data_IF_451801796290
#
_entry.id   IF_451801796290
#
_cell.length_a   1.000
_cell.length_b   1.000
_cell.length_c   1.000
_cell.angle_alpha   90.00
_cell.angle_beta   90.00
_cell.angle_gamma   90.00
#
_symmetry.space_group_name_H-M   'P 1'
#
loop_
_entity.id
_entity.type
_entity.pdbx_description
1 polymer ?
#
# COMPACT_ATOMS: atom_id res chain seq x y z
N UNK A 1 29.97 67.77 -35.25
CA UNK A 1 28.43 67.27 -35.32
C UNK A 1 28.51 66.01 -35.17
N UNK A 2 28.56 65.04 -34.08
CA UNK A 2 28.36 63.54 -34.31
C UNK A 2 26.94 63.29 -33.74
N UNK A 3 26.32 62.41 -34.43
CA UNK A 3 24.93 62.03 -34.37
C UNK A 3 25.12 60.67 -33.81
N UNK A 4 24.44 60.76 -32.45
CA UNK A 4 24.05 59.68 -32.03
C UNK A 4 22.75 58.70 -32.29
N UNK A 5 23.24 57.59 -32.84
CA UNK A 5 22.74 56.62 -33.11
C UNK A 5 22.02 56.08 -31.55
N UNK A 6 20.88 56.09 -31.31
CA UNK A 6 20.39 55.02 -30.63
C UNK A 6 20.48 53.75 -31.15
N UNK A 7 21.02 52.61 -30.03
CA UNK A 7 20.91 51.20 -30.70
C UNK A 7 19.74 51.28 -29.86
N UNK A 8 18.13 50.27 -30.80
CA UNK A 8 17.49 49.62 -29.87
C UNK A 8 17.53 48.26 -29.47
N UNK A 9 17.69 48.69 -28.04
CA UNK A 9 17.29 47.14 -27.30
C UNK A 9 16.53 45.92 -28.09
N UNK A 10 16.50 45.21 -29.24
CA UNK A 10 15.41 44.22 -29.12
C UNK A 10 15.00 43.22 -28.23
N UNK A 11 13.79 43.64 -27.94
CA UNK A 11 12.48 42.85 -26.75
C UNK A 11 13.03 41.43 -27.66
N UNK A 12 13.93 40.18 -26.41
CA UNK A 12 14.52 39.20 -26.73
C UNK A 12 13.32 38.41 -26.15
N UNK A 13 12.07 37.76 -26.96
CA UNK A 13 10.88 36.79 -26.45
C UNK A 13 11.23 35.25 -26.87
N UNK A 14 11.59 34.70 -24.90
CA UNK A 14 11.70 33.34 -25.02
C UNK A 14 11.03 32.85 -25.02
N UNK A 15 10.14 32.41 -25.79
CA UNK A 15 9.38 31.29 -26.18
C UNK A 15 9.95 29.91 -26.14
N UNK A 16 9.51 29.66 -24.75
CA UNK A 16 9.35 28.41 -24.53
C UNK A 16 8.79 27.47 -25.11
N UNK A 17 8.37 26.84 -26.27
CA UNK A 17 7.94 25.61 -26.97
C UNK A 17 8.64 24.80 -25.51
N UNK A 18 7.64 24.27 -24.88
CA UNK A 18 8.09 23.25 -24.03
C UNK A 18 7.01 21.81 -25.22
N UNK A 19 7.27 21.40 -26.27
CA UNK A 19 7.23 20.07 -26.68
C UNK A 19 7.23 19.03 -26.10
N UNK A 20 7.53 19.31 -24.56
CA UNK A 20 7.45 17.95 -23.76
C UNK A 20 6.68 17.23 -23.86
N UNK A 21 6.65 16.40 -24.68
CA UNK A 21 5.99 15.43 -25.68
C UNK A 21 6.14 14.31 -24.05
N UNK A 22 6.98 14.71 -22.70
CA UNK A 22 6.84 12.77 -22.04
C UNK A 22 6.50 13.74 -20.55
N UNK A 23 6.48 15.15 -20.97
CA UNK A 23 5.50 15.69 -19.49
C UNK A 23 3.92 16.01 -20.06
N UNK A 24 3.81 16.30 -21.66
CA UNK A 24 2.09 15.79 -21.76
C UNK A 24 1.63 14.53 -21.50
N UNK A 25 2.88 13.42 -22.07
CA UNK A 25 2.60 11.93 -21.55
C UNK A 25 2.18 11.73 -20.00
N UNK A 26 3.20 12.22 -19.35
CA UNK A 26 2.87 11.90 -17.73
C UNK A 26 1.71 12.44 -17.26
N UNK A 27 1.57 13.73 -17.81
CA UNK A 27 0.03 14.60 -17.52
C UNK A 27 -1.32 13.40 -17.72
N UNK A 28 -1.37 13.19 -19.40
CA UNK A 28 -2.30 12.35 -19.66
C UNK A 28 -2.28 10.90 -18.78
N UNK A 29 -0.98 10.35 -18.79
CA UNK A 29 -0.80 9.09 -18.02
C UNK A 29 -1.46 9.39 -16.40
N UNK A 30 -1.21 10.44 -15.67
CA UNK A 30 -1.48 10.70 -14.73
C UNK A 30 -3.27 10.69 -14.73
N UNK A 31 -3.65 11.41 -15.64
CA UNK A 31 -4.96 11.92 -15.25
C UNK A 31 -5.79 10.65 -15.61
N UNK A 32 -5.24 9.70 -16.34
CA UNK A 32 -5.72 8.65 -17.26
C UNK A 32 -5.90 7.70 -15.40
N UNK A 33 -4.79 7.15 -14.81
CA UNK A 33 -4.75 7.16 -12.96
C UNK A 33 -5.86 7.54 -12.19
N UNK A 34 -5.69 8.91 -11.90
CA UNK A 34 -6.96 9.65 -11.40
C UNK A 34 -8.49 9.42 -11.92
N UNK A 35 -8.45 9.15 -13.12
CA UNK A 35 -9.93 8.78 -13.71
C UNK A 35 -10.20 7.16 -13.22
N UNK A 36 -9.03 6.32 -13.63
CA UNK A 36 -9.39 5.25 -12.88
C UNK A 36 -9.58 5.05 -11.35
N UNK A 37 -9.14 5.30 -10.71
CA UNK A 37 -8.84 5.98 -9.27
C UNK A 37 -10.15 6.23 -8.91
N UNK A 38 -10.76 7.62 -9.75
CA UNK A 38 -12.01 8.05 -9.09
C UNK A 38 -13.44 7.11 -9.68
N UNK A 39 -13.19 6.02 -10.19
CA UNK A 39 -14.28 4.73 -10.85
C UNK A 39 -14.09 3.72 -9.97
N UNK A 40 -12.85 3.47 -9.53
CA UNK A 40 -12.48 2.90 -7.79
C UNK A 40 -13.57 3.13 -7.14
N UNK A 41 -13.31 4.95 -6.97
CA UNK A 41 -13.59 5.64 -5.33
C UNK A 41 -15.24 5.25 -6.04
N UNK A 42 -15.49 5.86 -6.91
CA UNK A 42 -17.59 5.34 -7.15
C UNK A 42 -17.64 4.05 -6.55
N UNK A 43 -17.18 3.08 -7.09
CA UNK A 43 -17.53 1.76 -6.74
C UNK A 43 -17.76 1.30 -5.52
N UNK A 44 -16.91 2.23 -4.45
CA UNK A 44 -16.88 2.42 -2.94
C UNK A 44 -18.01 3.07 -2.36
N UNK A 45 -17.80 4.19 -3.16
CA UNK A 45 -19.01 5.28 -2.99
C UNK A 45 -20.02 4.96 -3.14
N UNK A 46 -20.13 4.14 -3.94
CA UNK A 46 -21.83 3.94 -4.40
C UNK A 46 -22.37 2.49 -3.12
N UNK A 47 -21.26 1.97 -2.60
CA UNK A 47 -21.37 1.07 -1.09
C UNK A 47 -21.92 1.98 0.01
N UNK A 48 -20.89 2.63 0.01
CA UNK A 48 -21.05 4.01 0.91
C UNK A 48 -22.35 4.79 0.64
N UNK A 49 -22.89 5.02 -0.28
CA UNK A 49 -24.25 5.62 -0.25
C UNK A 49 -25.18 5.02 -0.41
N UNK A 50 -25.47 4.01 -0.42
CA UNK A 50 -26.19 3.31 0.01
C UNK A 50 -26.44 3.06 1.46
N UNK A 51 -25.75 3.76 2.34
CA UNK A 51 -25.81 4.17 3.87
C UNK A 51 -25.72 5.45 4.13
N UNK A 52 -26.41 6.60 3.09
CA UNK A 52 -26.21 8.15 3.67
C UNK A 52 -26.09 8.69 2.48
N UNK A 53 -27.36 9.60 2.05
CA UNK A 53 -27.66 10.54 1.22
C UNK A 53 -26.47 11.23 1.28
N UNK A 54 -25.64 11.73 -0.34
CA UNK A 54 -25.50 13.33 -0.96
C UNK A 54 -23.80 13.61 -0.62
N UNK A 55 -23.07 13.66 -1.24
CA UNK A 55 -22.21 14.58 -0.99
C UNK A 55 -21.34 14.17 -2.58
N UNK A 56 -21.77 14.96 -3.69
CA UNK A 56 -20.83 15.15 -4.74
C UNK A 56 -20.07 16.27 -4.49
N UNK A 57 -18.63 16.37 -3.59
CA UNK A 57 -17.74 16.68 -3.56
C UNK A 57 -16.76 17.34 -4.39
N UNK A 58 -16.45 18.39 -4.57
CA UNK A 58 -15.44 18.88 -5.38
C UNK A 58 -14.18 18.69 -5.63
N UNK A 59 -13.82 18.53 -6.55
CA UNK A 59 -12.33 18.05 -6.92
C UNK A 59 -11.06 17.83 -6.19
N UNK A 60 -11.15 19.58 -4.95
CA UNK A 60 -10.32 19.44 -4.35
C UNK A 60 -10.60 18.44 -2.95
N UNK A 61 -11.74 17.66 -2.72
CA UNK A 61 -11.98 16.95 -1.57
C UNK A 61 -10.89 15.46 -2.42
N UNK A 62 -11.09 15.13 -4.00
CA UNK A 62 -10.50 14.01 -3.83
C UNK A 62 -8.87 14.21 -4.23
N UNK A 63 -8.41 15.57 -4.33
CA UNK A 63 -7.21 15.45 -4.47
C UNK A 63 -6.66 15.64 -2.56
N UNK A 64 -7.47 16.03 -1.58
CA UNK A 64 -6.84 15.80 -0.27
C UNK A 64 -7.16 13.97 0.15
N UNK A 65 -8.02 13.15 -0.39
CA UNK A 65 -7.98 12.20 0.24
C UNK A 65 -7.06 11.48 -0.75
N UNK A 66 -6.61 11.79 -2.23
CA UNK A 66 -5.21 11.31 -2.46
C UNK A 66 -3.85 11.09 -1.31
N UNK A 67 -4.01 12.41 -1.10
CA UNK A 67 -3.01 13.24 -0.28
C UNK A 67 -2.34 12.19 0.93
N UNK A 68 -3.93 12.46 1.76
CA UNK A 68 -4.16 11.70 2.78
C UNK A 68 -3.46 10.15 2.37
N UNK A 69 -4.10 9.63 1.66
CA UNK A 69 -3.85 8.25 1.62
C UNK A 69 -2.31 7.96 1.29
N UNK A 70 -1.60 8.76 0.37
CA UNK A 70 -0.35 8.89 -0.14
C UNK A 70 0.48 9.02 1.11
N UNK A 71 -0.05 10.09 2.07
CA UNK A 71 1.17 10.15 3.25
C UNK A 71 0.83 8.67 4.20
N UNK A 72 -0.37 8.24 4.20
CA UNK A 72 -0.30 6.98 5.12
C UNK A 72 0.42 5.98 5.08
N UNK A 73 0.43 5.54 3.23
CA UNK A 73 1.31 4.82 3.09
C UNK A 73 2.72 4.76 3.36
N UNK A 74 3.26 6.14 2.95
CA UNK A 74 4.54 6.24 2.63
C UNK A 74 4.64 5.98 4.50
N UNK A 75 4.12 6.70 5.34
CA UNK A 75 4.66 6.63 7.04
C UNK A 75 4.38 5.05 7.27
N UNK A 76 3.43 4.08 6.67
CA UNK A 76 2.97 2.89 6.65
C UNK A 76 4.86 2.40 6.58
N UNK A 77 4.57 2.66 5.27
CA UNK A 77 6.07 1.87 4.54
C UNK A 77 7.34 2.28 6.09
N UNK A 78 7.53 3.29 6.24
CA UNK A 78 8.97 3.83 6.99
C UNK A 78 8.05 2.83 8.53
N UNK A 79 7.31 2.76 8.69
CA UNK A 79 6.86 2.06 10.37
C UNK A 79 6.97 0.32 10.37
N UNK A 80 6.86 0.24 8.88
CA UNK A 80 6.35 -1.81 8.95
C UNK A 80 7.74 -2.29 7.85
N UNK A 81 8.15 -1.58 6.82
CA UNK A 81 9.65 -1.95 6.36
C UNK A 81 9.12 -2.61 5.07
N UNK A 82 7.62 -2.39 4.76
CA UNK A 82 7.16 -2.96 3.68
C UNK A 82 6.86 -1.69 2.48
N UNK A 83 7.63 -1.93 1.21
CA UNK A 83 7.05 -1.20 0.19
C UNK A 83 5.93 -0.59 -0.02
N UNK A 84 5.70 0.74 -0.06
CA UNK A 84 4.15 1.24 -0.74
C UNK A 84 3.45 0.19 -1.72
N UNK A 85 4.03 -0.03 -2.85
CA UNK A 85 3.60 -0.73 -3.68
C UNK A 85 2.76 -1.94 -3.20
N UNK A 86 4.22 -2.71 -2.21
CA UNK A 86 3.57 -3.77 -1.95
C UNK A 86 2.34 -3.90 -0.71
N UNK A 87 2.17 -2.51 0.14
CA UNK A 87 1.31 -1.96 1.33
C UNK A 87 0.13 -2.18 0.64
N UNK A 88 -0.18 -1.24 -0.55
CA UNK A 88 -1.53 -0.67 -1.22
C UNK A 88 -1.87 -1.96 -2.15
N UNK A 89 -1.30 -3.37 -2.43
CA UNK A 89 -1.65 -4.60 -2.54
C UNK A 89 -2.21 -5.57 -1.78
N UNK A 90 -1.24 -5.28 -0.65
CA UNK A 90 -1.77 -6.29 0.75
C UNK A 90 -3.02 -5.36 1.32
N UNK A 91 -3.08 -4.12 1.14
CA UNK A 91 -4.62 -3.21 1.95
C UNK A 91 -5.74 -3.56 1.09
N UNK A 92 -5.62 -3.67 -1.08
CA UNK A 92 -6.59 -4.24 -1.30
C UNK A 92 -6.46 -5.67 -0.85
N UNK A 93 -6.30 -6.43 -0.65
CA UNK A 93 -5.88 -7.92 -0.14
C UNK A 93 -7.18 -8.43 1.20
N UNK A 94 -6.76 -7.38 1.99
CA UNK A 94 -6.90 -7.11 3.23
C UNK A 94 -8.15 -6.89 3.51
N UNK A 95 -9.09 -6.35 2.43
CA UNK A 95 -9.89 -5.06 2.25
C UNK A 95 -11.18 -6.23 1.79
N UNK A 96 -10.69 -6.79 0.43
CA UNK A 96 -10.93 -7.96 -0.25
C UNK A 96 -11.35 -9.45 0.78
N UNK A 97 -10.65 -9.06 2.10
CA UNK A 97 -10.52 -10.56 3.13
C UNK A 97 -11.79 -9.77 4.12
N UNK A 98 -12.04 -8.97 4.57
CA UNK A 98 -12.98 -7.63 5.22
C UNK A 98 -11.74 -7.50 6.16
N UNK A 99 -10.70 -7.44 6.34
CA UNK A 99 -10.22 -6.42 7.37
C UNK A 99 -9.76 -5.19 6.29
N UNK A 100 -9.04 -4.45 7.66
CA UNK A 100 -8.96 -2.84 6.77
C UNK A 100 -7.03 -2.69 7.31
N UNK A 101 -7.11 -1.96 6.88
CA UNK A 101 -5.45 -1.33 6.33
C UNK A 101 -4.64 -1.24 7.63
N UNK A 102 -5.24 -0.64 8.67
CA UNK A 102 -5.09 -0.41 9.93
C UNK A 102 -4.36 -1.94 10.49
N UNK A 103 -6.01 -2.00 10.31
CA UNK A 103 -5.32 -3.92 11.05
C UNK A 103 -3.80 -4.63 10.89
N UNK A 104 -4.27 -4.45 9.12
CA UNK A 104 -2.97 -5.25 8.07
C UNK A 104 -1.82 -4.72 9.13
N UNK A 105 -1.22 -3.04 9.02
CA UNK A 105 -0.10 -2.31 9.42
C UNK A 105 0.07 -3.13 11.08
N UNK A 106 -0.83 -3.23 11.58
CA UNK A 106 -0.67 -3.45 13.67
C UNK A 106 -0.36 -5.00 13.31
N UNK A 107 -0.65 -5.51 12.29
CA UNK A 107 -0.56 -7.03 12.47
C UNK A 107 0.83 -7.22 12.22
N UNK A 108 1.28 -6.70 11.06
CA UNK A 108 2.81 -6.74 10.29
C UNK A 108 3.52 -5.92 11.34
N UNK A 109 3.42 -5.28 12.09
CA UNK A 109 4.32 -4.70 13.12
C UNK A 109 4.39 -5.62 14.33
N UNK A 110 3.65 -6.37 14.70
CA UNK A 110 3.16 -7.93 15.65
C UNK A 110 3.95 -8.75 15.34
N UNK A 111 3.85 -8.47 13.99
CA UNK A 111 4.54 -10.54 13.10
C UNK A 111 6.26 -9.87 13.26
N UNK A 112 6.64 -8.66 12.97
CA UNK A 112 8.15 -8.17 13.20
C UNK A 112 8.52 -8.24 14.57
N UNK A 113 7.66 -7.49 15.55
CA UNK A 113 8.35 -7.48 16.97
C UNK A 113 8.32 -9.93 17.49
N UNK A 114 7.06 -10.72 17.24
CA UNK A 114 7.29 -11.47 17.54
C UNK A 114 8.90 -12.03 16.93
N UNK A 115 8.85 -11.89 15.02
CA UNK A 115 10.26 -12.34 14.86
C UNK A 115 11.62 -11.89 15.49
N UNK A 116 11.72 -10.59 16.13
CA UNK A 116 12.24 -10.12 17.00
C UNK A 116 12.51 -10.64 18.09
N UNK A 117 11.37 -10.57 18.65
CA UNK A 117 11.51 -11.49 20.21
C UNK A 117 12.21 -12.88 20.00
N UNK A 118 11.55 -13.39 18.81
CA UNK A 118 12.53 -14.71 18.48
C UNK A 118 13.97 -14.83 18.16
N UNK A 119 14.86 -14.22 17.24
CA UNK A 119 16.15 -13.94 16.86
C UNK A 119 16.63 -13.59 18.27
N UNK A 120 16.24 -12.69 19.58
CA UNK A 120 16.43 -12.62 20.46
C UNK A 120 16.42 -14.00 21.29
N UNK A 121 15.78 -14.69 21.56
CA UNK A 121 15.68 -15.84 21.90
C UNK A 121 15.12 -16.23 23.49
N UNK A 122 14.01 -15.35 22.43
CA UNK A 122 12.69 -15.91 23.26
C UNK A 122 12.04 -17.27 22.76
N UNK A 123 12.19 -18.19 23.99
CA UNK A 123 11.72 -19.72 23.43
C UNK A 123 10.45 -19.97 22.97
N UNK A 124 9.40 -19.09 23.65
CA UNK A 124 7.94 -19.29 22.78
C UNK A 124 7.61 -18.73 21.59
N UNK A 125 8.17 -17.42 21.15
CA UNK A 125 8.43 -17.29 19.85
C UNK A 125 8.83 -17.94 18.74
N UNK A 126 9.88 -18.90 19.76
CA UNK A 126 10.57 -19.69 18.56
C UNK A 126 9.64 -21.09 18.70
N UNK A 127 9.13 -21.50 19.58
CA UNK A 127 8.09 -22.33 19.59
C UNK A 127 6.85 -22.55 18.57
N UNK A 128 6.47 -20.82 18.31
CA UNK A 128 5.25 -20.66 17.53
C UNK A 128 5.80 -20.71 16.13
N UNK A 129 7.34 -20.42 16.05
CA UNK A 129 7.58 -20.40 14.81
C UNK A 129 7.86 -21.90 14.19
N UNK A 130 8.70 -22.35 14.94
CA UNK A 130 8.50 -24.16 14.81
C UNK A 130 7.31 -24.92 14.59
N UNK A 131 6.29 -24.65 15.40
CA UNK A 131 5.00 -25.24 15.30
C UNK A 131 4.65 -24.77 13.66
N UNK A 132 4.75 -24.13 12.91
CA UNK A 132 5.10 -23.52 11.49
C UNK A 132 5.92 -24.24 10.82
N UNK A 133 7.16 -25.20 11.08
CA UNK A 133 7.75 -25.78 10.25
C UNK A 133 8.80 -24.34 9.73
N UNK A 134 8.89 -23.15 10.41
CA UNK A 134 9.71 -22.08 9.97
C UNK A 134 11.15 -21.50 11.46
N UNK A 135 11.86 -21.40 10.88
CA UNK A 135 13.08 -20.36 11.73
C UNK A 135 13.48 -19.29 11.30
N UNK A 136 13.90 -18.54 12.37
CA UNK A 136 14.29 -17.40 12.29
C UNK A 136 15.26 -17.10 11.13
N UNK A 137 16.25 -17.97 10.76
CA UNK A 137 17.39 -18.11 9.84
C UNK A 137 16.52 -17.91 8.46
N UNK A 138 15.59 -18.57 8.41
CA UNK A 138 14.42 -18.49 7.18
C UNK A 138 14.03 -17.32 6.91
N UNK A 139 13.48 -16.45 7.77
CA UNK A 139 12.54 -15.54 7.99
C UNK A 139 13.55 -13.87 7.81
N UNK A 140 14.74 -13.94 8.30
CA UNK A 140 15.65 -13.19 8.47
C UNK A 140 16.41 -12.49 7.38
N UNK A 141 16.07 -13.60 5.84
CA UNK A 141 16.55 -13.43 4.59
C UNK A 141 15.28 -12.93 3.90
N UNK A 142 14.23 -12.91 4.58
CA UNK A 142 13.07 -12.22 3.33
C UNK A 142 12.62 -10.78 3.89
N UNK A 143 12.04 -9.88 2.88
CA UNK A 143 11.33 -8.83 3.62
C UNK A 143 9.86 -8.68 4.10
N UNK A 144 9.40 -8.15 4.53
CA UNK A 144 8.38 -8.23 5.25
C UNK A 144 7.17 -8.72 5.09
N UNK A 145 7.10 -8.16 3.96
CA UNK A 145 6.00 -9.16 3.42
C UNK A 145 5.98 -10.42 2.41
N UNK A 146 7.12 -10.74 2.37
CA UNK A 146 7.50 -11.70 1.78
C UNK A 146 7.62 -12.92 3.08
N UNK A 147 7.68 -12.70 4.46
CA UNK A 147 7.69 -12.90 5.67
C UNK A 147 6.40 -13.06 6.06
N UNK A 148 5.05 -12.16 5.79
CA UNK A 148 3.90 -12.02 5.89
C UNK A 148 3.01 -13.73 5.40
N UNK A 149 3.33 -13.17 4.13
CA UNK A 149 3.28 -14.42 2.73
C UNK A 149 3.48 -15.91 3.12
N UNK A 150 5.11 -15.99 3.58
CA UNK A 150 5.52 -17.31 3.64
C UNK A 150 4.58 -18.00 5.24
N UNK A 151 4.21 -17.39 6.30
CA UNK A 151 3.48 -17.55 7.43
C UNK A 151 2.20 -17.48 7.04
N UNK A 152 1.73 -17.07 6.25
CA UNK A 152 0.09 -17.15 5.74
C UNK A 152 0.25 -18.89 4.80
N UNK A 153 1.71 -19.05 3.98
CA UNK A 153 1.31 -20.00 3.45
C UNK A 153 1.40 -21.32 4.38
N UNK A 154 1.88 -21.35 5.47
CA UNK A 154 2.22 -22.35 6.94
C UNK A 154 1.07 -22.44 7.45
N UNK A 155 0.43 -21.38 7.78
CA UNK A 155 -1.40 -21.23 8.50
C UNK A 155 -1.85 -21.86 7.64
N UNK A 156 -2.22 -21.38 6.08
CA UNK A 156 -3.23 -22.14 5.56
C UNK A 156 -3.26 -23.97 5.36
N UNK A 157 -2.17 -24.52 5.85
CA UNK A 157 -1.81 -25.67 6.21
C UNK A 157 -2.40 -26.19 7.37
N UNK A 158 -3.00 -25.43 8.46
CA UNK A 158 -3.50 -25.86 9.65
C UNK A 158 -4.73 -26.22 9.32
N UNK A 159 -5.58 -27.38 9.75
CA UNK A 159 -6.74 -28.09 9.66
C UNK A 159 -7.43 -27.72 10.57
N UNK A 160 -6.51 -27.22 12.38
CA UNK A 160 -7.57 -27.37 13.48
C UNK A 160 -7.89 -26.02 13.50
N UNK A 161 -9.04 -25.07 13.53
CA UNK A 161 -9.32 -24.35 13.65
C UNK A 161 -8.68 -23.41 14.79
N UNK A 162 -8.72 -24.18 15.97
CA UNK A 162 -8.58 -23.53 16.96
C UNK A 162 -6.82 -23.16 17.51
N UNK A 163 -6.05 -24.26 16.66
CA UNK A 163 -4.88 -24.08 16.78
C UNK A 163 -4.94 -23.06 15.62
N UNK A 164 -5.40 -22.98 14.33
CA UNK A 164 -4.99 -21.85 13.40
C UNK A 164 -5.66 -20.45 13.84
N UNK A 165 -6.47 -20.26 14.82
CA UNK A 165 -6.94 -18.61 15.40
C UNK A 165 -5.54 -18.75 16.55
N UNK A 166 -5.13 -19.58 17.46
CA UNK A 166 -4.18 -19.26 18.37
C UNK A 166 -2.98 -19.22 17.53
N UNK A 167 -2.18 -19.51 16.71
CA UNK A 167 -1.26 -19.03 16.31
C UNK A 167 -1.56 -17.85 15.29
N UNK A 168 -2.54 -17.67 14.64
CA UNK A 168 -2.54 -15.93 14.39
C UNK A 168 -2.52 -14.82 15.35
N UNK A 169 -3.13 -15.19 16.61
CA UNK A 169 -3.14 -14.19 17.65
C UNK A 169 -1.68 -14.06 18.13
N UNK A 170 -0.77 -15.39 18.58
CA UNK A 170 0.64 -15.07 19.04
C UNK A 170 1.40 -14.33 17.90
N UNK A 171 1.38 -14.59 16.65
CA UNK A 171 1.77 -14.06 15.29
C UNK A 171 1.42 -12.50 15.21
N UNK A 172 0.38 -12.07 15.12
CA UNK A 172 -0.15 -11.02 14.18
C UNK A 172 -1.15 -10.24 15.11
N UNK A 173 -1.13 -10.59 16.68
CA UNK A 173 -1.98 -10.43 17.62
C UNK A 173 -3.69 -10.32 17.78
N UNK A 174 -4.08 -9.97 18.32
CA UNK A 174 -6.04 -10.13 18.72
C UNK A 174 -6.78 -9.76 17.54
N UNK A 175 -5.84 -8.48 16.92
CA UNK A 175 -6.95 -8.34 15.44
C UNK A 175 -6.38 -8.94 14.13
N UNK A 176 -5.00 -10.04 14.83
CA UNK A 176 -4.69 -10.94 13.09
C UNK A 176 -5.78 -11.69 13.08
N UNK A 177 -6.78 -12.08 13.84
CA UNK A 177 -8.18 -13.27 13.79
C UNK A 177 -8.52 -12.68 12.59
N UNK A 178 -8.87 -10.91 12.40
CA UNK A 178 -9.47 -10.51 11.02
C UNK A 178 -8.92 -10.73 9.68
N UNK A 179 -7.47 -10.83 9.62
CA UNK A 179 -6.99 -11.49 8.92
C UNK A 179 -6.65 -13.02 8.19
N UNK A 180 -7.70 -13.94 9.03
CA UNK A 180 -7.52 -15.25 8.74
C UNK A 180 -8.57 -15.73 7.60
N UNK A 181 -9.28 -14.77 6.44
CA UNK A 181 -9.70 -14.55 5.79
C UNK A 181 -9.18 -14.79 4.84
N UNK A 182 -8.31 -13.70 4.64
CA UNK A 182 -6.89 -13.48 3.76
C UNK A 182 -5.93 -14.62 4.08
N UNK A 183 -5.89 -15.13 4.81
CA UNK A 183 -4.49 -15.88 4.92
C UNK A 183 -5.33 -17.50 4.76
N UNK A 184 -6.26 -17.96 4.41
CA UNK A 184 -7.00 -19.22 4.11
C UNK A 184 -6.50 -19.87 3.22
N UNK A 185 -6.22 -19.32 1.63
CA UNK A 185 -5.60 -19.66 0.88
C UNK A 185 -3.68 -19.28 0.48
N UNK A 186 -3.38 -19.29 1.65
CA UNK A 186 -1.68 -19.21 1.64
C UNK A 186 -1.28 -18.27 0.88
N UNK A 187 0.06 -18.13 0.78
CA UNK A 187 0.58 -17.07 0.27
C UNK A 187 0.37 -17.12 -1.37
N UNK A 188 -0.36 -18.40 -1.88
CA UNK A 188 -0.90 -18.32 -3.65
C UNK A 188 -1.96 -17.17 -3.35
N UNK A 189 -3.09 -17.48 -2.31
CA UNK A 189 -4.57 -16.21 -2.46
C UNK A 189 -3.93 -15.00 -1.93
N UNK A 190 -3.33 -14.64 -1.46
CA UNK A 190 -2.95 -13.47 -1.59
C UNK A 190 -2.01 -12.91 -2.74
N UNK A 191 -1.56 -13.96 -3.19
CA UNK A 191 -0.81 -12.75 -4.42
C UNK A 191 -1.41 -12.69 -5.69
N UNK A 192 -2.77 -13.99 -5.74
CA UNK A 192 -4.02 -13.15 -6.86
C UNK A 192 -4.64 -12.62 -6.61
N UNK A 193 -4.51 -11.86 -4.72
CA UNK A 193 -5.27 -10.64 -5.25
C UNK A 193 -4.34 -9.65 -5.01
N UNK A 194 -3.23 -9.29 -4.76
CA UNK A 194 -2.12 -8.38 -5.24
C UNK A 194 -2.15 -8.73 -6.54
N UNK A 195 -2.26 -9.78 -7.71
CA UNK A 195 -2.15 -9.20 -8.80
C UNK A 195 -3.75 -8.51 -9.31
N UNK A 196 -4.79 -8.96 -8.92
CA UNK A 196 -6.20 -8.16 -9.08
C UNK A 196 -6.31 -6.81 -8.90
N UNK A 197 -5.00 -6.43 -7.67
CA UNK A 197 -5.19 -5.15 -7.10
C UNK A 197 -4.18 -4.68 -8.34
N UNK A 198 -3.39 -5.00 -8.76
CA UNK A 198 -2.45 -5.13 -10.25
C UNK A 198 -2.92 -4.12 -11.68
N UNK A 199 -4.18 -5.16 -11.59
CA UNK A 199 -4.34 -5.55 -12.99
C UNK A 199 -5.75 -4.28 -12.74
N UNK A 200 -6.24 -3.87 -11.31
CA UNK A 200 -7.66 -2.81 -11.46
C UNK A 200 -6.48 -1.39 -11.25
N UNK A 201 -5.21 -1.26 -11.38
CA UNK A 201 -4.32 -0.13 -11.43
C UNK A 201 -4.64 0.79 -9.64
N UNK A 202 -4.95 -0.34 -8.92
CA UNK A 202 -4.89 0.16 -7.89
C UNK A 202 -3.84 0.39 -6.69
N UNK A 203 -2.37 -0.49 -7.42
CA UNK A 203 -1.19 -0.27 -7.17
C UNK A 203 -0.60 1.14 -6.94
N UNK A 204 0.14 1.41 -5.52
CA UNK A 204 0.50 2.91 -5.25
C UNK A 204 2.00 2.96 -5.83
N UNK A 205 2.45 3.45 -6.37
CA UNK A 205 4.05 3.60 -6.64
C UNK A 205 4.56 4.29 -5.76
N UNK A 206 5.22 4.25 -5.24
CA UNK A 206 6.55 5.04 -4.27
C UNK A 206 6.31 6.39 -4.51
N UNK A 207 6.73 6.76 -5.74
CA UNK A 207 6.80 8.32 -6.30
C UNK A 207 5.48 9.07 -6.15
N UNK A 208 4.25 8.25 -6.57
CA UNK A 208 3.00 8.70 -6.59
C UNK A 208 2.40 9.04 -5.18
N UNK A 209 3.10 8.04 -4.14
CA UNK A 209 2.60 8.55 -2.75
C UNK A 209 3.39 9.64 -2.15
N UNK A 210 4.83 9.91 -2.19
CA UNK A 210 5.37 11.42 -2.33
C UNK A 210 5.29 12.06 -2.43
N UNK A 211 4.90 11.77 -3.93
CA UNK A 211 3.98 13.38 -4.57
C UNK A 211 2.79 13.83 -3.89
N UNK A 212 1.97 12.61 -3.08
CA UNK A 212 0.47 12.81 -2.97
C UNK A 212 0.77 13.40 -0.86
N UNK A 213 1.91 13.25 -0.44
CA UNK A 213 2.53 13.70 0.64
C UNK A 213 2.61 14.99 0.51
N UNK A 214 4.11 15.50 -0.40
CA UNK A 214 4.40 16.84 -0.27
C UNK A 214 3.42 17.90 -1.33
N UNK A 215 1.77 17.51 -1.51
CA UNK A 215 0.65 18.11 -1.76
C UNK A 215 -0.15 18.52 -0.57
N UNK A 216 0.11 17.10 0.22
CA UNK A 216 -0.83 17.63 2.03
C UNK A 216 0.10 18.87 2.80
#
# INVERSE_FOLDING_TARGET
MASSSSIKAGSAYIELFTKDSRLVKGLNDASKRLDTFGKSLQGIGTKMAMLGAGIVAPLAGAAKVFADMGSDMVDMSQRTGVSVEALSELGFAAEQSGADLGTLEGSLKKMQKMLFEAASGSQSAQETLASLGLSVAQLSKLSPDEQFKLIADRMSQITNPTLKTATAMAIFGKSGTQLLPMLQDGAQGIEELQQQARDLGLTMATEDAQAAEAFG
#
